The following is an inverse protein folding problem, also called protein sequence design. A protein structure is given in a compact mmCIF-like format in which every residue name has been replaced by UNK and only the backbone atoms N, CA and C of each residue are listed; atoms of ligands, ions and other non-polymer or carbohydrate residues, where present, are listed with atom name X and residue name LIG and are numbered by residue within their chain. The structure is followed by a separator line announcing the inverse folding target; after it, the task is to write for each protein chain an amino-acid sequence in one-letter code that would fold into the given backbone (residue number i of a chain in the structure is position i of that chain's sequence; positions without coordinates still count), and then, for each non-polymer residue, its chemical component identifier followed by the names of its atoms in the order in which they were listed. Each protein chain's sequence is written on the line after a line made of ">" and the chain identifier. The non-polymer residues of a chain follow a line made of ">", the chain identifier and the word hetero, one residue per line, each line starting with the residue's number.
data_IF_561853870730
#
_entry.id   IF_561853870730
#
_cell.length_a   1.000
_cell.length_b   1.000
_cell.length_c   1.000
_cell.angle_alpha   90.00
_cell.angle_beta   90.00
_cell.angle_gamma   90.00
#
_symmetry.space_group_name_H-M   'P 1'
#
loop_
_entity.id
_entity.type
_entity.pdbx_description
1 polymer ?
#
# COMPACT_ATOMS: atom_id res chain seq x y z
N UNK A 1 -43.90 -9.53 57.01
CA UNK A 1 -44.06 -8.67 56.29
C UNK A 1 -42.68 -8.37 55.82
N UNK A 2 -42.75 -8.08 54.74
CA UNK A 2 -41.83 -7.68 53.57
C UNK A 2 -41.71 -6.52 53.29
N UNK A 3 -40.88 -5.66 53.69
CA UNK A 3 -40.94 -4.28 53.82
C UNK A 3 -40.13 -3.96 51.70
N UNK A 4 -40.97 -3.15 51.33
CA UNK A 4 -40.72 -3.14 50.15
C UNK A 4 -39.19 -2.11 49.78
N UNK A 5 -37.88 -2.70 49.28
CA UNK A 5 -36.79 -1.95 49.02
C UNK A 5 -37.06 -1.25 47.80
N UNK A 6 -36.80 -0.25 47.98
CA UNK A 6 -36.99 1.13 47.05
C UNK A 6 -35.44 1.36 46.09
N UNK A 7 -35.72 1.22 45.06
CA UNK A 7 -34.61 1.22 43.49
C UNK A 7 -33.46 2.81 44.53
N UNK A 8 -32.61 2.23 44.37
CA UNK A 8 -31.44 3.95 44.22
C UNK A 8 -31.11 3.28 43.07
N UNK A 9 -31.93 5.20 42.91
CA UNK A 9 -31.12 5.97 41.72
C UNK A 9 -29.58 6.09 41.53
N UNK A 10 -29.66 5.03 40.81
CA UNK A 10 -27.97 5.31 40.43
C UNK A 10 -27.72 6.78 39.66
N UNK A 11 -27.41 7.90 40.55
CA UNK A 11 -27.54 9.57 39.85
C UNK A 11 -26.17 9.04 38.44
N UNK A 12 -26.82 9.36 37.63
CA UNK A 12 -25.86 9.74 36.15
C UNK A 12 -24.56 9.92 36.43
N UNK A 13 -23.27 9.27 35.84
CA UNK A 13 -21.92 9.57 36.32
C UNK A 13 -22.14 11.38 35.61
N UNK A 14 -21.38 12.18 36.82
CA UNK A 14 -21.06 13.55 35.98
C UNK A 14 -20.54 13.75 35.11
N UNK A 15 -20.76 13.82 34.00
CA UNK A 15 -20.03 14.25 32.84
C UNK A 15 -19.26 15.63 33.28
N UNK A 16 -17.96 16.03 33.13
CA UNK A 16 -16.99 16.55 33.62
C UNK A 16 -17.34 17.87 32.12
N UNK A 17 -17.96 18.88 32.72
CA UNK A 17 -18.55 19.96 32.06
C UNK A 17 -17.01 20.41 31.21
N UNK A 18 -16.33 19.91 30.09
CA UNK A 18 -15.27 20.26 29.49
C UNK A 18 -15.60 22.39 29.35
N UNK A 19 -14.43 23.19 30.67
CA UNK A 19 -14.96 24.41 30.37
C UNK A 19 -14.00 25.09 29.17
N UNK A 20 -14.35 25.21 28.26
CA UNK A 20 -13.55 25.67 26.66
C UNK A 20 -12.68 26.95 27.33
N UNK A 21 -12.73 27.80 28.47
CA UNK A 21 -12.16 29.16 28.64
C UNK A 21 -11.08 28.35 30.20
N UNK A 22 -10.87 27.23 30.31
CA UNK A 22 -9.77 27.23 31.60
C UNK A 22 -8.18 27.09 30.88
N UNK A 23 -7.40 27.77 31.22
CA UNK A 23 -6.13 28.07 30.72
C UNK A 23 -5.37 26.29 30.30
N UNK A 24 -4.77 26.33 29.30
CA UNK A 24 -4.42 24.63 28.93
C UNK A 24 -3.48 24.15 30.11
N UNK A 25 -3.63 23.05 30.43
CA UNK A 25 -2.83 22.70 31.68
C UNK A 25 -1.67 22.33 31.45
N UNK A 26 -0.84 23.04 32.08
CA UNK A 26 0.95 23.13 32.32
C UNK A 26 1.27 21.97 31.90
N UNK A 27 0.42 20.78 32.23
CA UNK A 27 1.27 19.25 31.95
C UNK A 27 1.17 18.72 31.03
N UNK A 28 0.10 19.24 30.09
CA UNK A 28 -0.42 18.82 28.75
C UNK A 28 0.42 19.10 28.20
N UNK A 29 1.09 20.90 27.86
CA UNK A 29 1.88 20.85 27.16
C UNK A 29 3.12 20.26 26.65
N UNK A 30 3.40 20.69 28.28
CA UNK A 30 4.96 19.70 28.80
C UNK A 30 4.96 18.83 27.86
N UNK A 31 3.65 17.74 28.28
CA UNK A 31 3.45 16.09 27.66
C UNK A 31 3.86 16.35 26.07
N UNK A 32 3.49 17.93 25.19
CA UNK A 32 3.35 17.77 23.96
C UNK A 32 4.43 18.24 23.30
N UNK A 33 5.16 18.96 24.67
CA UNK A 33 6.86 19.24 24.12
C UNK A 33 7.68 18.25 24.26
N UNK A 34 7.50 16.94 24.93
CA UNK A 34 8.65 16.03 25.08
C UNK A 34 8.14 14.61 24.27
N UNK A 35 6.56 15.19 23.54
CA UNK A 35 6.49 14.39 22.67
C UNK A 35 7.34 14.63 21.22
N UNK A 36 7.06 16.13 20.67
CA UNK A 36 7.58 16.65 19.81
C UNK A 36 9.28 16.84 19.72
N UNK A 37 9.87 16.51 20.92
CA UNK A 37 11.05 16.14 21.20
C UNK A 37 11.63 14.93 21.04
N UNK A 38 10.81 14.28 21.33
CA UNK A 38 10.94 12.50 20.64
C UNK A 38 11.12 12.60 19.50
N UNK A 39 9.94 13.38 18.57
CA UNK A 39 9.71 13.23 17.36
C UNK A 39 11.04 13.74 16.29
N UNK A 40 11.08 15.23 17.42
CA UNK A 40 12.73 15.45 16.37
C UNK A 40 13.91 14.94 16.58
N UNK A 41 14.06 14.14 17.83
CA UNK A 41 15.35 13.48 17.93
C UNK A 41 15.26 11.94 17.24
N UNK A 42 13.74 11.72 16.69
CA UNK A 42 13.66 10.26 15.87
C UNK A 42 14.42 11.10 14.50
N UNK A 43 13.77 12.20 14.07
CA UNK A 43 13.60 12.46 12.44
C UNK A 43 15.46 13.11 12.45
N UNK A 44 15.85 13.58 13.51
CA UNK A 44 17.63 13.91 12.96
C UNK A 44 18.33 12.32 13.21
N UNK A 45 17.85 11.77 13.72
CA UNK A 45 18.68 10.44 13.88
C UNK A 45 18.51 9.80 12.04
N UNK A 46 16.69 9.52 11.97
CA UNK A 46 17.12 9.36 10.75
C UNK A 46 17.67 10.18 9.64
N UNK A 47 17.30 11.30 9.68
CA UNK A 47 18.18 12.73 8.56
C UNK A 47 19.90 11.96 8.80
N UNK A 48 20.69 11.67 10.21
CA UNK A 48 21.72 11.00 10.14
C UNK A 48 21.93 9.85 9.94
N UNK A 49 21.34 8.82 9.99
CA UNK A 49 21.05 7.34 9.29
C UNK A 49 21.29 7.62 7.40
N UNK A 50 20.41 8.13 7.00
CA UNK A 50 19.77 8.53 5.51
C UNK A 50 21.66 9.33 5.15
N UNK A 51 22.36 9.89 5.42
CA UNK A 51 23.37 10.45 5.16
C UNK A 51 24.16 9.42 4.93
N UNK A 52 24.60 8.08 5.84
CA UNK A 52 25.18 7.41 5.89
C UNK A 52 24.67 6.78 4.43
N UNK A 53 23.89 6.33 4.47
CA UNK A 53 22.69 5.65 3.31
C UNK A 53 22.67 5.80 2.07
N UNK A 54 23.13 7.29 1.24
CA UNK A 54 22.94 7.46 0.34
C UNK A 54 24.17 7.42 -0.65
N UNK A 55 25.01 6.32 -0.23
CA UNK A 55 26.00 5.62 -1.21
C UNK A 55 25.51 4.59 -1.89
N UNK A 56 25.34 3.98 -2.82
CA UNK A 56 25.34 3.45 -4.39
C UNK A 56 26.63 2.51 -4.41
N UNK A 57 26.64 1.05 -3.98
CA UNK A 57 27.99 0.69 -4.88
C UNK A 57 27.46 0.24 -5.93
N UNK A 58 28.29 0.62 -7.28
CA UNK A 58 27.73 0.14 -8.40
C UNK A 58 29.73 -0.38 -8.55
N UNK A 59 29.19 -1.19 -9.85
CA UNK A 59 30.69 -2.23 -10.25
C UNK A 59 31.64 -0.78 -10.94
N UNK A 60 31.15 0.30 -11.24
CA UNK A 60 31.53 1.67 -12.02
C UNK A 60 32.53 2.57 -11.17
N UNK A 61 32.30 2.53 -9.87
CA UNK A 61 32.40 3.31 -8.54
C UNK A 61 31.20 3.35 -7.35
N UNK A 62 31.20 3.45 -6.25
CA UNK A 62 30.20 4.15 -5.29
C UNK A 62 30.03 5.28 -5.41
N UNK A 63 28.86 5.24 -5.82
CA UNK A 63 28.02 7.31 -6.16
C UNK A 63 27.53 7.44 -5.00
N UNK A 64 27.60 8.83 -4.44
CA UNK A 64 26.79 9.31 -3.67
C UNK A 64 25.41 9.57 -4.59
N UNK A 65 24.33 9.25 -4.29
CA UNK A 65 23.09 9.66 -4.91
C UNK A 65 22.41 11.35 -4.47
N UNK A 66 23.22 11.98 -3.61
CA UNK A 66 23.00 13.07 -2.98
C UNK A 66 23.62 14.06 -3.85
N UNK A 67 25.36 13.57 -4.44
CA UNK A 67 25.73 15.02 -5.35
C UNK A 67 25.64 14.08 -6.84
N UNK A 68 25.41 13.17 -7.29
CA UNK A 68 25.40 12.48 -8.60
C UNK A 68 24.04 12.29 -9.14
N UNK A 69 23.31 13.02 -10.18
CA UNK A 69 21.91 12.59 -10.79
C UNK A 69 22.21 11.48 -11.67
N UNK A 70 21.68 11.12 -12.78
CA UNK A 70 21.89 10.37 -14.00
C UNK A 70 21.94 10.90 -15.06
N UNK A 71 23.04 11.27 -16.02
CA UNK A 71 23.19 12.20 -16.79
C UNK A 71 22.86 11.15 -18.18
N UNK A 72 22.78 12.19 -19.28
CA UNK A 72 22.64 11.61 -20.36
C UNK A 72 23.90 12.08 -21.44
N UNK A 73 24.44 11.22 -22.22
CA UNK A 73 25.94 11.70 -23.18
C UNK A 73 25.46 11.29 -24.16
N UNK A 74 25.33 11.98 -24.93
CA UNK A 74 25.51 11.94 -26.41
C UNK A 74 26.92 11.21 -27.09
N UNK A 75 27.14 10.25 -27.65
CA UNK A 75 28.54 9.71 -28.62
C UNK A 75 28.23 10.15 -30.08
N UNK A 76 28.88 10.87 -30.26
CA UNK A 76 28.98 10.78 -32.35
C UNK A 76 29.89 10.21 -32.63
N UNK A 77 29.57 8.89 -33.05
CA UNK A 77 30.16 8.53 -33.93
C UNK A 77 29.80 7.74 -35.63
N UNK A 78 30.74 7.83 -36.41
CA UNK A 78 29.77 7.08 -37.87
C UNK A 78 28.48 8.00 -37.99
N UNK A 79 28.69 9.37 -38.15
CA UNK A 79 27.39 10.01 -38.38
C UNK A 79 26.16 9.65 -37.89
N UNK A 80 26.41 8.87 -36.58
CA UNK A 80 25.04 8.19 -35.94
C UNK A 80 25.19 9.13 -34.35
N UNK A 81 24.40 9.36 -33.36
CA UNK A 81 24.02 9.62 -32.41
C UNK A 81 23.69 8.69 -31.73
N UNK A 82 24.46 8.46 -30.66
CA UNK A 82 24.26 7.18 -29.86
C UNK A 82 24.01 7.93 -28.33
N UNK A 83 23.04 7.60 -27.63
CA UNK A 83 22.79 8.29 -26.69
C UNK A 83 23.09 7.18 -25.47
N UNK A 84 24.08 7.12 -24.27
CA UNK A 84 23.84 6.70 -23.43
C UNK A 84 23.96 7.41 -21.95
N UNK A 85 23.08 6.38 -20.85
CA UNK A 85 22.95 7.00 -19.55
C UNK A 85 24.59 6.78 -18.74
N UNK A 86 24.47 7.29 -17.86
CA UNK A 86 25.92 7.37 -16.68
C UNK A 86 25.34 8.33 -15.50
N UNK A 87 26.04 8.02 -14.87
CA UNK A 87 25.62 8.82 -13.42
C UNK A 87 26.91 9.76 -13.71
N UNK A 88 26.37 11.33 -13.58
CA UNK A 88 26.85 12.75 -13.43
C UNK A 88 26.46 13.37 -12.29
N UNK A 89 27.73 14.05 -12.26
CA UNK A 89 27.75 15.52 -11.13
C UNK A 89 26.84 17.05 -11.57
N UNK A 90 26.63 16.88 -13.04
CA UNK A 90 26.32 17.86 -13.60
C UNK A 90 24.78 17.58 -13.92
N UNK A 91 24.25 16.65 -13.85
CA UNK A 91 22.80 16.30 -13.71
C UNK A 91 22.39 16.46 -12.17
N UNK A 92 21.14 17.14 -12.37
CA UNK A 92 20.11 17.11 -11.27
C UNK A 92 19.24 15.82 -10.82
N UNK A 93 19.09 15.19 -12.17
CA UNK A 93 18.10 14.07 -12.48
C UNK A 93 18.29 12.68 -11.05
N UNK A 94 17.34 12.81 -9.73
CA UNK A 94 16.85 12.06 -9.18
C UNK A 94 16.46 10.84 -9.76
N UNK A 95 17.13 9.52 -9.59
CA UNK A 95 16.72 8.48 -9.87
C UNK A 95 16.27 7.71 -8.86
N UNK A 96 14.90 6.79 -9.41
CA UNK A 96 14.73 5.58 -8.32
C UNK A 96 15.73 4.51 -7.86
N UNK A 97 15.38 3.84 -6.74
CA UNK A 97 16.54 2.94 -6.70
C UNK A 97 16.56 1.83 -7.73
N UNK A 98 15.22 1.71 -8.80
CA UNK A 98 15.53 0.79 -9.84
C UNK A 98 16.62 1.24 -10.80
N UNK A 99 16.32 2.47 -11.20
CA UNK A 99 17.19 3.00 -12.29
C UNK A 99 18.69 3.40 -11.69
N UNK A 100 19.13 3.03 -10.62
CA UNK A 100 20.72 3.08 -10.32
C UNK A 100 21.35 1.70 -10.40
N UNK A 101 20.17 0.46 -9.82
CA UNK A 101 20.42 -0.74 -10.11
C UNK A 101 20.83 -1.21 -11.53
N UNK A 102 19.75 -1.08 -12.40
CA UNK A 102 20.12 -0.46 -14.27
C UNK A 102 21.79 -0.27 -14.46
N UNK A 103 22.08 1.16 -14.20
CA UNK A 103 23.30 1.36 -14.27
C UNK A 103 24.36 0.77 -13.72
N UNK A 104 24.17 0.01 -12.85
CA UNK A 104 25.17 -0.60 -12.20
C UNK A 104 25.05 -1.78 -12.65
N UNK A 105 24.33 -1.93 -13.69
CA UNK A 105 24.29 -3.73 -13.93
C UNK A 105 24.23 -4.87 -13.32
N UNK A 106 23.57 -4.51 -12.09
CA UNK A 106 23.33 -5.73 -11.05
C UNK A 106 22.15 -6.17 -10.60
N UNK A 107 22.09 -7.03 -11.38
CA UNK A 107 20.52 -7.92 -11.98
C UNK A 107 20.31 -8.24 -10.47
N UNK A 108 20.83 -8.75 -9.68
CA UNK A 108 20.05 -9.49 -7.78
C UNK A 108 19.59 -8.15 -7.52
N UNK A 109 19.84 -7.21 -7.92
CA UNK A 109 19.50 -5.83 -6.76
C UNK A 109 18.27 -4.98 -7.97
N UNK A 110 18.28 -5.64 -9.03
CA UNK A 110 17.18 -5.58 -9.98
C UNK A 110 15.75 -6.38 -9.81
N UNK A 111 16.21 -7.62 -9.34
CA UNK A 111 15.25 -8.54 -8.85
C UNK A 111 14.44 -8.42 -7.60
N UNK A 112 15.86 -7.81 -6.55
CA UNK A 112 15.39 -8.02 -5.37
C UNK A 112 14.60 -6.56 -4.97
N UNK A 113 14.52 -5.93 -5.83
CA UNK A 113 13.85 -4.24 -5.88
C UNK A 113 12.14 -4.52 -6.31
N UNK A 114 12.09 -5.31 -7.76
CA UNK A 114 10.84 -5.45 -8.23
C UNK A 114 10.13 -6.67 -7.36
N UNK A 115 10.58 -7.62 -6.48
CA UNK A 115 10.15 -8.55 -5.85
C UNK A 115 9.88 -7.32 -4.55
N UNK A 116 10.35 -6.18 -4.05
CA UNK A 116 9.83 -5.42 -2.79
C UNK A 116 8.89 -4.37 -3.22
N UNK A 117 8.17 -4.93 -4.86
CA UNK A 117 7.41 -3.76 -5.09
C UNK A 117 8.07 -2.37 -6.05
N UNK A 118 8.86 -2.37 -6.07
CA UNK A 118 9.57 -1.23 -7.08
C UNK A 118 8.87 -0.87 -7.96
N UNK A 119 8.37 0.08 -8.32
CA UNK A 119 7.39 0.09 -9.76
C UNK A 119 8.85 -0.17 -11.41
N UNK A 120 8.76 -0.26 -12.29
CA UNK A 120 9.38 -0.73 -13.43
C UNK A 120 9.35 0.55 -14.26
N UNK A 121 7.73 0.67 -14.25
CA UNK A 121 7.99 2.15 -15.13
C UNK A 121 7.58 3.48 -14.63
N UNK A 122 8.43 3.06 -13.54
CA UNK A 122 8.46 4.70 -12.98
C UNK A 122 9.77 5.38 -13.25
N UNK A 123 8.97 6.69 -14.33
CA UNK A 123 10.18 7.69 -14.89
C UNK A 123 10.90 8.67 -13.72
N UNK A 124 11.93 8.93 -14.26
CA UNK A 124 12.83 9.93 -13.94
C UNK A 124 11.93 11.38 -13.80
N UNK A 125 11.83 12.14 -12.61
CA UNK A 125 11.76 13.80 -12.94
C UNK A 125 11.83 14.76 -13.44
N UNK A 126 13.07 14.76 -14.08
CA UNK A 126 13.67 15.82 -15.14
C UNK A 126 14.19 15.18 -16.59
N UNK A 127 13.74 13.79 -16.47
CA UNK A 127 14.28 13.32 -17.93
C UNK A 127 13.46 12.30 -17.98
N UNK A 128 12.35 11.99 -17.62
CA UNK A 128 11.00 11.31 -18.04
C UNK A 128 11.17 9.95 -18.90
N UNK A 129 12.71 9.30 -18.37
CA UNK A 129 13.33 8.10 -18.41
C UNK A 129 12.86 7.08 -17.85
N UNK A 130 12.24 6.07 -18.32
CA UNK A 130 12.22 4.53 -17.64
C UNK A 130 13.41 3.90 -17.18
N UNK A 131 13.57 2.83 -16.61
CA UNK A 131 14.56 1.65 -16.36
C UNK A 131 14.27 0.99 -17.75
N UNK A 132 13.25 0.84 -18.17
CA UNK A 132 13.69 0.12 -19.60
C UNK A 132 14.64 1.18 -20.75
N UNK A 133 14.42 2.42 -20.90
CA UNK A 133 14.85 3.00 -21.90
C UNK A 133 16.15 3.39 -21.52
N UNK A 134 16.58 3.00 -19.99
CA UNK A 134 18.50 3.00 -19.75
C UNK A 134 19.07 1.62 -20.65
N UNK A 135 17.89 0.75 -20.09
CA UNK A 135 18.64 -0.23 -20.50
C UNK A 135 18.61 -0.27 -22.15
N UNK A 136 17.40 -0.22 -23.15
CA UNK A 136 17.69 0.13 -24.54
C UNK A 136 18.76 0.92 -25.13
N UNK A 137 18.89 1.94 -24.93
CA UNK A 137 20.04 2.74 -24.85
C UNK A 137 21.63 2.43 -24.28
N UNK A 138 21.64 1.45 -23.46
CA UNK A 138 22.98 1.07 -22.99
C UNK A 138 23.22 -0.62 -23.78
N UNK A 139 22.30 -0.74 -24.15
CA UNK A 139 22.00 -2.13 -25.02
C UNK A 139 22.47 -3.45 -23.78
N UNK A 140 21.68 -2.95 -22.64
CA UNK A 140 21.82 -4.39 -21.50
C UNK A 140 20.70 -5.53 -21.51
N UNK A 141 21.36 -5.84 -22.59
CA UNK A 141 20.06 -7.26 -22.63
C UNK A 141 20.07 -8.05 -21.88
N UNK A 142 20.91 -8.72 -20.61
CA UNK A 142 20.61 -9.87 -19.27
C UNK A 142 19.58 -8.64 -18.03
N UNK A 143 20.12 -7.52 -17.76
CA UNK A 143 19.06 -6.60 -16.96
C UNK A 143 17.86 -6.42 -18.13
N UNK A 144 18.00 -6.50 -19.61
CA UNK A 144 16.32 -6.22 -20.02
C UNK A 144 15.55 -7.61 -19.16
N UNK A 145 16.14 -8.89 -19.47
CA UNK A 145 15.76 -9.99 -19.33
C UNK A 145 14.93 -10.19 -17.69
N UNK A 146 16.16 -10.06 -16.65
CA UNK A 146 15.89 -9.29 -15.35
C UNK A 146 14.63 -8.44 -15.19
N UNK A 147 14.40 -7.63 -15.68
CA UNK A 147 13.52 -6.78 -15.60
C UNK A 147 11.77 -7.12 -15.97
N UNK A 148 11.75 -8.26 -17.06
CA UNK A 148 10.96 -8.51 -17.44
C UNK A 148 10.07 -9.80 -16.82
N UNK A 149 11.18 -10.36 -16.34
CA UNK A 149 11.05 -11.82 -15.59
C UNK A 149 10.47 -11.15 -13.73
N UNK A 150 10.87 -9.79 -13.62
CA UNK A 150 10.65 -9.51 -12.41
C UNK A 150 9.09 -8.92 -12.33
N UNK A 151 9.00 -8.18 -13.62
CA UNK A 151 7.37 -7.57 -13.90
C UNK A 151 6.23 -8.49 -14.36
N UNK A 152 7.01 -9.69 -14.99
CA UNK A 152 5.92 -11.00 -15.43
C UNK A 152 5.39 -11.24 -13.95
N UNK A 153 6.43 -11.74 -12.65
CA UNK A 153 6.54 -12.47 -11.48
C UNK A 153 5.61 -11.18 -10.57
N UNK A 154 5.83 -10.37 -11.28
CA UNK A 154 4.50 -8.87 -9.84
C UNK A 154 3.06 -8.98 -10.92
N UNK A 155 2.93 -9.43 -11.87
CA UNK A 155 1.76 -9.43 -12.63
C UNK A 155 1.24 -10.97 -12.17
N UNK A 156 1.83 -11.77 -12.25
CA UNK A 156 1.12 -12.71 -11.73
C UNK A 156 0.81 -13.10 -10.59
N UNK A 157 1.70 -12.27 -9.71
CA UNK A 157 1.29 -12.46 -8.03
C UNK A 157 -0.22 -11.18 -7.93
N UNK A 158 -0.23 -10.52 -8.46
CA UNK A 158 -1.77 -9.24 -8.30
C UNK A 158 -2.63 -9.99 -9.29
N UNK A 159 -2.43 -11.04 -11.02
CA UNK A 159 -3.34 -11.79 -11.12
C UNK A 159 -3.76 -12.82 -10.09
N UNK A 160 -3.24 -13.53 -9.52
CA UNK A 160 -2.88 -13.93 -8.21
C UNK A 160 -3.95 -13.92 -6.80
N UNK A 161 -3.68 -12.98 -6.50
CA UNK A 161 -4.41 -11.86 -5.72
C UNK A 161 -5.65 -11.98 -6.11
N UNK A 162 -5.92 -11.21 -6.90
CA UNK A 162 -7.68 -10.58 -7.41
C UNK A 162 -8.05 -12.26 -7.69
N UNK A 163 -8.07 -13.64 -8.56
CA UNK A 163 -8.42 -14.75 -8.37
C UNK A 163 -8.96 -14.90 -7.04
N UNK A 164 -7.95 -14.47 -6.03
CA UNK A 164 -8.77 -15.05 -4.96
C UNK A 164 -9.54 -14.39 -3.94
N UNK A 165 -9.63 -12.90 -4.33
CA UNK A 165 -10.70 -12.00 -3.92
C UNK A 165 -11.58 -12.48 -4.82
N UNK A 166 -11.93 -12.72 -6.14
CA UNK A 166 -12.95 -13.51 -6.91
C UNK A 166 -13.74 -14.90 -6.41
N UNK A 167 -12.56 -15.40 -6.01
CA UNK A 167 -12.78 -17.22 -5.25
C UNK A 167 -13.45 -16.84 -3.99
N UNK A 168 -13.16 -15.98 -3.26
CA UNK A 168 -13.58 -15.36 -1.97
C UNK A 168 -15.18 -14.65 -2.24
N UNK A 169 -15.34 -14.10 -2.94
CA UNK A 169 -16.43 -13.20 -3.42
C UNK A 169 -17.52 -14.12 -4.30
N UNK A 170 -17.28 -15.14 -4.70
CA UNK A 170 -18.01 -16.35 -5.19
C UNK A 170 -18.77 -17.23 -4.11
N UNK A 171 -17.62 -17.43 -3.75
CA UNK A 171 -17.92 -18.18 -1.77
C UNK A 171 -19.18 -17.72 -1.54
N UNK A 172 -19.00 -16.33 -1.32
CA UNK A 172 -19.56 -15.16 -0.23
C UNK A 172 -21.09 -15.31 -0.85
N UNK A 173 -21.16 -15.26 -2.04
CA UNK A 173 -22.19 -15.03 -3.07
C UNK A 173 -23.05 -16.23 -3.14
N UNK A 174 -22.35 -17.75 -3.25
CA UNK A 174 -22.96 -18.78 -2.97
C UNK A 174 -23.83 -19.32 -1.77
N UNK A 175 -22.51 -18.89 -0.65
CA UNK A 175 -23.60 -18.63 0.72
C UNK A 175 -24.71 -18.03 1.16
N UNK A 176 -24.80 -16.65 0.63
CA UNK A 176 -25.84 -15.69 0.97
C UNK A 176 -26.78 -16.36 -0.26
N UNK A 177 -26.82 -17.00 -1.81
CA UNK A 177 -27.94 -17.17 -2.35
C UNK A 177 -28.24 -18.92 -1.45
N UNK A 178 -27.51 -19.63 -0.71
CA UNK A 178 -28.25 -20.71 0.01
C UNK A 178 -29.10 -20.13 1.20
N UNK A 179 -28.61 -19.17 1.84
CA UNK A 179 -29.19 -18.29 2.62
C UNK A 179 -30.62 -18.06 2.46
N UNK A 180 -30.83 -17.34 0.95
CA UNK A 180 -31.86 -16.37 0.50
C UNK A 180 -32.77 -17.96 -0.06
N UNK A 181 -32.25 -18.82 -0.78
CA UNK A 181 -33.35 -20.24 -0.75
C UNK A 181 -33.77 -20.35 0.24
N UNK A 182 -33.41 -20.75 1.36
CA UNK A 182 -33.73 -21.61 2.52
C UNK A 182 -34.58 -20.68 3.27
N UNK A 183 -34.57 -18.91 2.98
CA UNK A 183 -35.49 -18.25 3.59
C UNK A 183 -36.74 -18.49 2.81
N UNK A 184 -36.80 -18.71 1.47
CA UNK A 184 -37.66 -18.54 0.44
C UNK A 184 -38.70 -19.54 0.80
N UNK A 185 -37.64 -21.19 1.08
CA UNK A 185 -38.21 -22.14 1.44
C UNK A 185 -39.27 -22.49 2.67
N UNK A 186 -38.96 -21.23 3.78
CA UNK A 186 -39.57 -21.83 4.68
C UNK A 186 -40.53 -20.07 4.81
N UNK A 187 -40.49 -19.43 3.77
CA UNK A 187 -41.79 -18.64 3.80
C UNK A 187 -43.12 -19.40 3.17
N UNK A 188 -42.43 -20.24 1.79
CA UNK A 188 -43.69 -20.70 1.42
C UNK A 188 -44.52 -22.09 1.82
N UNK A 189 -43.42 -22.79 3.01
CA UNK A 189 -44.22 -23.46 4.18
C UNK A 189 -44.85 -22.81 4.84
N UNK A 190 -44.25 -21.44 5.33
CA UNK A 190 -45.45 -20.91 6.48
C UNK A 190 -46.72 -20.68 5.70
N UNK A 191 -46.78 -20.14 4.12
CA UNK A 191 -47.69 -19.71 3.90
C UNK A 191 -48.40 -20.90 3.33
N UNK A 192 -48.22 -22.16 3.19
CA UNK A 192 -48.74 -23.23 2.57
C UNK A 192 -49.87 -23.44 4.48
N UNK A 193 -48.81 -23.61 5.59
CA UNK A 193 -49.25 -23.98 6.71
C UNK A 193 -50.55 -23.11 6.86
N UNK A 194 -50.41 -21.69 7.08
CA UNK A 194 -51.49 -20.66 7.07
C UNK A 194 -52.51 -21.03 6.55
N UNK A 195 -52.63 -21.09 4.81
CA UNK A 195 -53.92 -21.63 4.11
C UNK A 195 -54.48 -22.98 4.55
N UNK A 196 -53.64 -23.71 4.81
CA UNK A 196 -54.01 -25.06 6.09
C UNK A 196 -55.29 -24.94 6.92
N UNK A 197 -54.82 -24.22 7.59
CA UNK A 197 -55.44 -23.45 8.88
C UNK A 197 -56.38 -22.52 8.55
N UNK A 198 -56.49 -21.76 7.58
CA UNK A 198 -57.53 -21.19 7.35
C UNK A 198 -58.92 -21.94 6.72
N UNK A 199 -58.27 -22.91 5.95
CA UNK A 199 -59.05 -24.16 4.96
C UNK A 199 -59.67 -24.53 6.60
N UNK A 200 -59.02 -25.25 7.91
CA UNK A 200 -59.35 -25.86 8.95
C UNK A 200 -60.39 -25.01 9.36
N UNK A 201 -59.97 -23.50 9.74
CA UNK A 201 -61.13 -22.71 10.54
C UNK A 201 -62.48 -22.59 10.21
N UNK A 202 -62.28 -22.75 8.75
CA UNK A 202 -63.64 -22.53 7.86
C UNK A 202 -64.21 -23.57 7.87
N UNK A 203 -63.82 -24.84 7.63
CA UNK A 203 -64.23 -25.94 7.72
C UNK A 203 -65.28 -26.47 9.01
N UNK A 204 -64.48 -26.06 10.18
CA UNK A 204 -65.36 -25.72 11.83
C UNK A 204 -66.03 -24.54 12.18
N UNK A 205 -66.34 -23.70 11.67
CA UNK A 205 -67.37 -23.37 11.56
C UNK A 205 -68.59 -23.19 10.54
N UNK A 206 -68.52 -24.01 9.69
CA UNK A 206 -69.80 -24.42 9.14
C UNK A 206 -70.73 -25.56 9.59
#
# INVERSE_FOLDING_TARGET
>A
ELLPVEPVEEAPPLEEEFDPAAPPDEEAEEAQRDRDARRAAKEAELKRRLSATGRIVTRLSPVNVTHFGIGMLVSEADMQCTVQFKASKRSTAEGTPLHWAVLGREHAAVELLLKAGADADAKVTELGVTAADIVEKNQLLETRKAIERGVAARKAKVDAEQAAKDGLAAELARRAKARQDFADEERRKAEEEARLEAEAAAAEEA
#
